data_IF_500754644488
#
_entry.id   IF_500754644488
#
_cell.length_a   1.000
_cell.length_b   1.000
_cell.length_c   1.000
_cell.angle_alpha   90.00
_cell.angle_beta   90.00
_cell.angle_gamma   90.00
#
_symmetry.space_group_name_H-M   'P 1'
#
loop_
_entity.id
_entity.type
_entity.pdbx_description
1 polymer ?
#
# COMPACT_ATOMS: atom_id res chain seq x y z
N UNK A 1 9.44 -61.98 -19.41
CA UNK A 1 10.59 -61.64 -20.40
C UNK A 1 11.31 -60.10 -20.24
N UNK A 2 12.28 -60.56 -19.37
CA UNK A 2 12.89 -58.74 -19.35
C UNK A 2 14.10 -58.77 -19.87
N UNK A 3 14.73 -58.86 -21.03
CA UNK A 3 15.30 -58.84 -21.34
C UNK A 3 16.39 -57.61 -21.10
N UNK A 4 18.25 -57.81 -20.77
CA UNK A 4 18.89 -56.93 -20.35
C UNK A 4 19.12 -56.03 -21.24
N UNK A 5 19.07 -54.66 -20.49
CA UNK A 5 19.33 -53.14 -21.19
C UNK A 5 21.10 -52.85 -21.34
N UNK A 6 21.66 -53.65 -22.47
CA UNK A 6 22.95 -53.60 -22.62
C UNK A 6 23.42 -52.25 -22.36
N UNK A 7 23.60 -51.46 -20.99
CA UNK A 7 24.63 -50.75 -20.89
C UNK A 7 25.90 -50.09 -21.38
N UNK A 8 26.55 -50.73 -22.10
CA UNK A 8 27.46 -50.72 -22.66
C UNK A 8 27.40 -49.72 -23.56
N UNK A 9 26.23 -49.57 -24.97
CA UNK A 9 25.53 -49.21 -26.23
C UNK A 9 25.26 -47.42 -25.92
N UNK A 10 25.27 -47.31 -24.95
CA UNK A 10 24.72 -45.78 -24.31
C UNK A 10 26.24 -45.09 -25.11
N UNK A 11 26.22 -44.45 -26.20
CA UNK A 11 27.18 -43.71 -26.80
C UNK A 11 27.67 -42.18 -26.01
N UNK A 12 28.79 -42.08 -25.99
CA UNK A 12 29.18 -41.18 -25.18
C UNK A 12 28.31 -39.78 -25.42
N UNK A 13 28.00 -39.44 -26.41
CA UNK A 13 27.18 -38.20 -26.98
C UNK A 13 25.97 -38.05 -27.08
N UNK A 14 24.92 -39.46 -26.44
CA UNK A 14 23.50 -39.28 -25.95
C UNK A 14 24.19 -39.32 -23.96
N UNK A 15 25.00 -39.45 -23.59
CA UNK A 15 25.29 -39.36 -22.06
C UNK A 15 25.21 -38.03 -21.91
N UNK A 16 26.03 -36.92 -22.68
CA UNK A 16 26.64 -35.61 -22.54
C UNK A 16 24.88 -34.94 -23.11
N UNK A 17 24.50 -35.48 -23.90
CA UNK A 17 23.43 -35.03 -24.06
C UNK A 17 21.91 -34.76 -23.88
N UNK A 18 21.58 -36.06 -22.64
CA UNK A 18 21.21 -36.42 -21.05
C UNK A 18 21.46 -35.61 -20.26
N UNK A 19 22.23 -35.68 -19.84
CA UNK A 19 23.10 -34.73 -18.96
C UNK A 19 23.23 -33.21 -19.30
N UNK A 20 23.07 -32.83 -20.50
CA UNK A 20 22.86 -31.33 -20.43
C UNK A 20 21.27 -31.18 -20.67
N UNK A 21 20.71 -32.00 -21.34
CA UNK A 21 19.08 -32.13 -20.88
C UNK A 21 18.65 -31.76 -19.91
N UNK A 22 18.44 -32.45 -19.15
CA UNK A 22 18.51 -32.41 -17.33
C UNK A 22 19.68 -31.60 -16.41
N UNK A 23 20.58 -31.01 -16.86
CA UNK A 23 21.23 -29.54 -16.37
C UNK A 23 19.92 -28.25 -17.07
N UNK A 24 19.60 -28.41 -17.90
CA UNK A 24 18.66 -27.44 -18.45
C UNK A 24 17.25 -27.63 -18.00
N UNK A 25 16.88 -28.82 -18.03
CA UNK A 25 15.74 -28.72 -17.44
C UNK A 25 15.86 -28.33 -15.55
N UNK A 26 16.68 -28.64 -14.90
CA UNK A 26 17.20 -28.34 -13.82
C UNK A 26 17.64 -27.04 -13.65
N UNK A 27 18.31 -26.15 -14.13
CA UNK A 27 18.60 -24.89 -14.55
C UNK A 27 17.10 -24.26 -14.87
N UNK A 28 16.22 -24.86 -15.95
CA UNK A 28 14.82 -23.91 -16.08
C UNK A 28 14.16 -24.14 -14.52
N UNK A 29 13.90 -25.12 -14.57
CA UNK A 29 12.95 -25.44 -12.81
C UNK A 29 13.42 -24.14 -11.71
N UNK A 30 15.01 -24.05 -11.55
CA UNK A 30 15.53 -23.10 -10.88
C UNK A 30 15.18 -21.68 -10.63
N UNK A 31 15.18 -21.27 -12.35
CA UNK A 31 15.03 -20.14 -12.76
C UNK A 31 13.62 -19.86 -13.13
N UNK A 32 12.70 -21.12 -13.01
CA UNK A 32 11.06 -20.74 -12.68
C UNK A 32 10.56 -20.69 -11.24
N UNK A 33 11.45 -21.03 -10.17
CA UNK A 33 11.46 -20.74 -9.14
C UNK A 33 11.65 -19.56 -8.54
N UNK A 34 12.37 -19.19 -9.19
CA UNK A 34 13.12 -17.78 -9.00
C UNK A 34 12.52 -16.47 -9.65
N UNK A 35 11.69 -16.66 -9.96
CA UNK A 35 10.85 -15.71 -10.58
C UNK A 35 9.18 -15.97 -9.99
N UNK A 36 9.10 -15.93 -8.89
CA UNK A 36 7.72 -16.44 -8.02
C UNK A 36 8.07 -15.37 -6.30
N UNK A 37 6.66 -14.80 -6.34
CA UNK A 37 7.33 -14.08 -4.89
C UNK A 37 7.69 -15.45 -3.70
N UNK A 38 8.33 -14.78 -2.97
CA UNK A 38 9.05 -15.10 -1.89
C UNK A 38 8.94 -14.31 -0.70
N UNK A 39 7.97 -15.25 0.55
CA UNK A 39 7.98 -14.80 1.91
C UNK A 39 8.18 -15.32 2.60
N UNK A 40 8.49 -15.69 3.96
CA UNK A 40 8.50 -16.19 5.41
C UNK A 40 8.10 -15.60 6.67
N UNK A 41 7.92 -16.62 7.70
CA UNK A 41 7.46 -16.74 8.70
C UNK A 41 8.72 -15.58 9.41
N UNK A 42 7.72 -15.07 10.82
CA UNK A 42 8.99 -14.34 11.92
C UNK A 42 8.76 -13.86 12.75
N UNK A 43 9.74 -13.71 13.77
CA UNK A 43 9.36 -13.69 15.32
C UNK A 43 8.80 -12.60 15.12
N UNK A 44 7.49 -11.99 15.54
CA UNK A 44 6.96 -10.30 15.63
C UNK A 44 7.06 -9.89 17.08
N UNK A 45 7.77 -8.50 16.85
CA UNK A 45 7.04 -7.95 18.25
C UNK A 45 6.20 -7.22 18.35
N UNK A 46 5.19 -7.23 19.32
CA UNK A 46 3.90 -6.98 19.85
C UNK A 46 3.40 -6.40 20.87
N UNK A 47 2.47 -5.92 21.04
CA UNK A 47 2.38 -5.49 22.15
C UNK A 47 1.25 -6.66 23.38
N UNK A 48 1.64 -6.87 24.12
CA UNK A 48 -0.13 -7.77 25.11
C UNK A 48 -0.96 -7.29 24.89
N UNK A 49 -1.57 -8.41 24.99
CA UNK A 49 -2.96 -8.07 24.57
C UNK A 49 -3.73 -7.00 25.32
N UNK A 50 -3.70 -7.09 26.42
CA UNK A 50 -4.09 -5.65 27.03
C UNK A 50 -3.74 -4.28 26.74
N UNK A 51 -2.64 -4.20 25.86
CA UNK A 51 -1.91 -2.90 25.60
C UNK A 51 -2.52 -3.10 24.24
N UNK A 52 -2.43 -3.47 23.47
CA UNK A 52 -2.67 -3.45 21.85
C UNK A 52 -3.46 -1.94 21.90
N UNK A 53 -4.83 -1.49 22.52
CA UNK A 53 -5.32 -0.41 22.23
C UNK A 53 -4.70 1.22 22.27
N UNK A 54 -3.87 0.55 23.57
CA UNK A 54 -2.85 1.55 23.86
C UNK A 54 -1.46 2.44 23.25
N UNK A 55 -1.11 1.03 22.67
CA UNK A 55 0.04 1.08 21.87
C UNK A 55 -0.10 1.39 20.02
N UNK A 56 -1.62 1.06 19.61
CA UNK A 56 -1.75 1.38 18.50
C UNK A 56 -1.77 2.55 18.07
N UNK A 57 -1.42 3.11 16.62
CA UNK A 57 -1.63 4.29 15.81
C UNK A 57 -1.90 4.12 14.37
N UNK A 58 -2.35 5.27 14.19
CA UNK A 58 -2.66 5.94 12.59
C UNK A 58 -1.09 5.70 12.20
N UNK A 59 -0.94 5.22 10.42
CA UNK A 59 0.74 5.34 9.66
C UNK A 59 0.86 6.57 10.17
N UNK A 60 2.50 7.15 9.97
CA UNK A 60 2.51 8.39 10.13
C UNK A 60 2.77 9.49 8.90
N UNK A 61 2.30 9.02 7.52
CA UNK A 61 1.75 9.72 6.64
C UNK A 61 0.31 9.65 6.45
N UNK A 62 -0.84 10.11 7.76
CA UNK A 62 -1.68 9.98 7.63
C UNK A 62 -2.37 11.50 8.08
N UNK A 63 -0.86 11.63 9.01
CA UNK A 63 -1.34 12.67 10.17
C UNK A 63 -0.11 13.98 9.84
N UNK A 64 -0.38 15.03 10.30
CA UNK A 64 0.75 15.85 10.66
C UNK A 64 1.13 15.68 12.51
N UNK A 65 2.34 16.40 12.71
CA UNK A 65 3.09 16.07 13.87
C UNK A 65 2.33 16.54 15.08
N UNK A 66 1.32 18.10 14.78
CA UNK A 66 0.43 18.51 16.12
C UNK A 66 -0.87 17.44 16.29
N UNK A 67 -1.35 16.82 15.27
CA UNK A 67 -2.60 15.98 15.14
C UNK A 67 -1.84 14.54 16.14
N UNK A 68 -1.17 13.98 15.50
CA UNK A 68 0.45 12.79 16.26
C UNK A 68 0.11 13.46 17.85
N UNK A 69 0.71 14.38 17.68
CA UNK A 69 0.88 14.71 19.52
C UNK A 69 -0.35 15.08 20.32
N UNK A 70 -1.99 15.86 19.83
CA UNK A 70 -3.11 15.75 19.98
C UNK A 70 -3.68 14.19 20.63
N UNK A 71 -3.65 13.48 19.11
CA UNK A 71 -4.04 12.02 19.36
C UNK A 71 -2.82 10.55 20.24
N UNK A 72 -1.83 10.93 20.60
CA UNK A 72 -0.45 10.77 21.75
C UNK A 72 -1.34 11.24 23.28
N UNK A 73 -1.60 12.39 22.78
CA UNK A 73 -2.16 13.29 24.57
C UNK A 73 -1.21 12.62 25.68
N UNK A 74 -1.64 12.38 26.92
CA UNK A 74 -0.83 11.86 27.69
C UNK A 74 -0.33 10.24 27.72
N UNK A 75 -0.51 9.44 26.76
CA UNK A 75 -0.81 8.35 26.55
C UNK A 75 1.46 7.81 26.29
N UNK A 76 1.88 7.71 27.11
CA UNK A 76 3.76 7.07 27.39
C UNK A 76 3.48 5.90 26.24
N UNK A 77 2.74 5.14 26.10
CA UNK A 77 2.93 3.93 25.02
C UNK A 77 2.38 4.29 23.47
N UNK A 78 1.71 4.92 23.35
CA UNK A 78 1.36 5.85 21.39
C UNK A 78 2.64 5.22 20.74
N UNK A 79 2.47 4.84 20.00
CA UNK A 79 3.84 4.01 19.08
C UNK A 79 4.38 5.48 18.19
N UNK A 80 3.27 6.55 18.10
CA UNK A 80 3.45 7.62 17.91
C UNK A 80 4.81 8.65 18.15
N UNK A 81 5.36 8.17 19.38
CA UNK A 81 6.69 8.12 20.40
C UNK A 81 7.62 8.22 19.26
N UNK A 82 7.48 6.67 18.61
CA UNK A 82 8.34 6.18 17.95
C UNK A 82 8.10 6.32 16.19
N UNK A 83 7.08 6.57 15.83
CA UNK A 83 7.22 6.80 14.36
C UNK A 83 7.13 8.21 14.05
N UNK A 84 6.76 9.27 14.85
CA UNK A 84 6.78 10.44 14.93
C UNK A 84 7.36 11.32 16.38
N UNK A 85 8.42 10.90 16.38
CA UNK A 85 8.99 11.51 18.01
C UNK A 85 9.31 12.68 17.80
N UNK A 86 9.22 13.52 16.76
CA UNK A 86 9.22 14.88 17.00
C UNK A 86 7.92 15.27 18.40
N UNK A 87 7.17 14.58 18.28
CA UNK A 87 6.54 14.93 19.02
C UNK A 87 6.23 15.03 20.58
N UNK A 88 8.28 14.43 21.14
CA UNK A 88 8.23 14.44 22.35
C UNK A 88 9.08 15.70 22.24
N UNK A 89 9.58 16.85 21.25
CA UNK A 89 10.19 17.59 21.30
C UNK A 89 8.78 19.02 21.48
N UNK A 90 9.70 20.34 21.90
CA UNK A 90 8.81 21.70 21.66
C UNK A 90 8.66 21.38 20.22
N UNK A 91 6.75 22.14 19.96
CA UNK A 91 6.28 22.08 19.23
C UNK A 91 7.47 23.68 17.87
N UNK A 92 7.84 22.73 16.34
CA UNK A 92 8.18 23.28 15.80
C UNK A 92 9.86 22.82 15.51
N UNK A 93 10.02 21.84 15.98
CA UNK A 93 10.98 20.87 15.93
C UNK A 93 10.54 20.39 14.39
N UNK A 94 11.75 20.08 13.95
CA UNK A 94 11.73 19.81 12.61
C UNK A 94 11.60 17.81 12.84
N UNK A 95 10.84 17.37 11.90
CA UNK A 95 10.36 15.86 12.12
C UNK A 95 12.17 15.10 11.26
N UNK A 96 12.84 16.41 10.42
CA UNK A 96 13.88 15.40 9.75
C UNK A 96 15.04 16.29 10.87
N UNK A 97 14.81 16.04 12.07
CA UNK A 97 16.48 16.59 12.58
C UNK A 97 16.88 15.28 13.07
N UNK A 98 18.16 15.51 13.68
CA UNK A 98 18.88 13.91 13.85
C UNK A 98 19.08 13.61 15.24
N UNK A 99 18.36 14.58 16.58
CA UNK A 99 18.05 14.29 17.37
C UNK A 99 16.25 13.48 17.68
N UNK A 100 15.89 13.48 16.70
CA UNK A 100 14.48 13.14 16.30
C UNK A 100 14.56 11.63 15.93
N UNK A 101 15.53 11.15 14.98
CA UNK A 101 16.02 9.89 15.09
C UNK A 101 16.47 8.90 16.09
N UNK A 102 17.31 9.84 16.78
CA UNK A 102 17.55 9.06 18.43
C UNK A 102 16.41 9.25 19.11
N UNK A 103 15.78 9.93 19.02
CA UNK A 103 14.71 9.48 20.27
C UNK A 103 14.01 8.20 19.50
N UNK A 104 13.27 8.28 18.03
CA UNK A 104 12.57 6.94 18.23
C UNK A 104 13.57 5.91 18.55
N UNK A 105 14.72 5.79 18.07
CA UNK A 105 15.22 4.41 18.94
C UNK A 105 15.70 4.06 20.41
N UNK A 106 15.83 5.11 21.07
CA UNK A 106 15.37 5.41 22.24
C UNK A 106 14.41 4.79 23.02
N UNK A 107 12.88 5.44 22.48
CA UNK A 107 11.36 4.80 22.57
C UNK A 107 11.56 3.93 22.15
N UNK A 108 11.69 3.35 21.01
CA UNK A 108 11.96 1.67 20.91
C UNK A 108 12.20 0.77 21.71
N UNK A 109 13.85 1.39 22.03
CA UNK A 109 14.38 0.57 23.24
C UNK A 109 13.47 0.58 24.63
N UNK A 110 12.78 1.93 24.64
CA UNK A 110 11.92 1.63 25.80
C UNK A 110 10.96 1.30 26.52
N UNK A 111 9.95 0.99 25.07
CA UNK A 111 8.98 0.17 24.69
C UNK A 111 9.15 -1.17 25.31
N UNK A 112 10.22 -1.73 24.41
CA UNK A 112 10.68 -3.51 24.50
C UNK A 112 10.99 -3.41 26.26
N UNK A 113 11.93 -2.67 26.93
CA UNK A 113 12.45 -2.95 28.10
C UNK A 113 11.34 -2.62 29.22
N UNK A 114 9.93 -2.17 29.10
CA UNK A 114 9.10 -1.32 29.39
C UNK A 114 7.73 -3.18 29.34
N UNK A 115 8.57 -3.93 28.33
CA UNK A 115 7.25 -5.24 27.74
C UNK A 115 6.29 -4.26 27.57
N UNK A 116 6.20 -3.27 26.72
CA UNK A 116 4.97 -2.65 26.34
C UNK A 116 5.14 -3.38 24.73
N UNK A 117 6.35 -3.92 24.10
CA UNK A 117 6.37 -4.59 23.20
C UNK A 117 7.42 -5.66 23.42
N UNK A 118 6.63 -6.90 23.15
CA UNK A 118 7.33 -8.21 23.38
C UNK A 118 7.28 -8.71 22.13
N UNK A 119 8.86 -10.12 22.20
CA UNK A 119 8.93 -10.63 20.42
C UNK A 119 8.70 -12.02 20.90
N UNK A 120 7.57 -12.32 20.04
CA UNK A 120 7.12 -13.88 20.25
C UNK A 120 8.33 -14.94 19.98
N UNK A 121 8.38 -16.01 20.73
CA UNK A 121 9.25 -17.15 20.65
C UNK A 121 9.59 -17.83 19.66
N UNK A 122 8.96 -17.96 18.35
CA UNK A 122 9.13 -18.34 17.66
C UNK A 122 8.42 -17.58 16.00
N UNK A 123 8.88 -18.10 14.98
CA UNK A 123 8.37 -17.30 13.77
C UNK A 123 6.76 -17.78 12.94
N UNK A 124 5.89 -17.08 13.07
CA UNK A 124 4.83 -17.12 12.90
C UNK A 124 4.59 -16.59 11.72
N UNK A 125 3.22 -16.62 10.73
CA UNK A 125 2.36 -15.94 9.73
C UNK A 125 1.38 -15.56 11.10
N UNK A 126 0.53 -14.10 10.33
CA UNK A 126 -0.11 -13.58 11.16
C UNK A 126 -1.26 -13.18 10.53
N UNK A 127 -2.54 -13.16 10.80
CA UNK A 127 -3.91 -12.39 9.95
C UNK A 127 -4.32 -11.03 10.75
N UNK A 128 -4.41 -10.17 10.01
CA UNK A 128 -4.55 -8.65 10.02
C UNK A 128 -6.03 -8.64 9.71
N UNK A 129 -6.93 -8.54 10.04
CA UNK A 129 -8.47 -7.69 9.51
C UNK A 129 -9.01 -7.20 10.07
N UNK A 130 -9.59 -5.91 9.16
CA UNK A 130 -9.80 -4.66 9.40
C UNK A 130 -11.31 -4.89 8.59
N UNK A 131 -12.40 -4.29 9.93
CA UNK A 131 -13.92 -4.02 9.07
C UNK A 131 -14.47 -2.36 9.17
N UNK A 132 -14.76 -2.11 7.90
CA UNK A 132 -15.40 -0.34 7.56
C UNK A 132 -16.44 -0.53 7.03
N UNK A 133 -17.25 -0.13 7.34
CA UNK A 133 -18.90 0.01 7.09
C UNK A 133 -19.47 -1.84 6.92
N UNK A 134 -19.13 -2.36 7.60
CA UNK A 134 -19.64 -3.81 7.75
C UNK A 134 -18.93 -4.54 6.54
N UNK A 135 -18.25 -3.97 5.96
CA UNK A 135 -16.69 -4.83 4.92
C UNK A 135 -15.68 -5.00 6.01
N UNK A 136 -15.31 -6.37 6.06
CA UNK A 136 -14.12 -7.11 6.57
C UNK A 136 -13.28 -7.01 5.20
N UNK A 137 -12.07 -7.03 5.58
CA UNK A 137 -10.66 -7.10 4.72
C UNK A 137 -9.92 -8.38 5.79
N UNK A 138 -9.34 -9.10 4.89
CA UNK A 138 -8.53 -9.90 5.91
C UNK A 138 -6.98 -10.35 4.71
N UNK A 139 -5.93 -9.84 5.89
CA UNK A 139 -4.41 -9.52 5.01
C UNK A 139 -3.72 -10.68 6.03
N UNK A 140 -2.74 -11.51 5.23
CA UNK A 140 -1.71 -12.23 5.79
C UNK A 140 -0.62 -11.06 6.04
N UNK A 141 0.04 -11.59 7.49
CA UNK A 141 1.23 -10.01 7.64
C UNK A 141 2.17 -11.63 7.40
N UNK A 142 3.48 -10.99 6.40
CA UNK A 142 4.47 -11.46 6.80
C UNK A 142 5.90 -11.04 5.98
N UNK A 143 6.98 -11.71 6.09
CA UNK A 143 8.36 -10.98 5.83
C UNK A 143 8.09 -11.03 4.35
N UNK A 144 8.18 -10.08 3.18
CA UNK A 144 8.48 -10.11 1.89
C UNK A 144 10.19 -9.96 1.69
N UNK A 145 10.46 -10.72 0.42
CA UNK A 145 11.99 -10.75 0.06
C UNK A 145 12.03 -9.25 -0.63
N UNK A 146 13.48 -8.80 -0.09
CA UNK A 146 14.11 -7.34 0.07
C UNK A 146 14.00 -7.61 -1.60
N UNK A 147 15.02 -8.38 -2.75
CA UNK A 147 15.14 -8.77 -3.54
C UNK A 147 14.16 -9.00 -4.74
N UNK A 148 12.56 -9.37 -4.58
CA UNK A 148 11.38 -9.39 -5.05
C UNK A 148 11.22 -7.58 -5.15
N UNK A 149 11.61 -7.07 -4.26
CA UNK A 149 11.14 -5.52 -4.53
C UNK A 149 12.12 -4.72 -5.46
N UNK A 150 13.61 -5.40 -5.11
CA UNK A 150 14.81 -4.91 -6.37
C UNK A 150 14.80 -5.29 -7.79
N UNK A 151 14.34 -6.90 -7.83
CA UNK A 151 13.88 -7.37 -9.17
C UNK A 151 12.66 -6.86 -9.73
N UNK A 152 11.81 -6.40 -8.93
CA UNK A 152 10.79 -6.15 -9.99
C UNK A 152 9.39 -7.36 -9.51
N UNK A 153 9.32 -7.97 -8.80
CA UNK A 153 8.37 -8.94 -8.55
C UNK A 153 7.29 -8.73 -7.76
N UNK A 154 7.74 -7.24 -6.85
CA UNK A 154 7.44 -6.58 -5.67
C UNK A 154 6.73 -5.18 -6.79
N UNK A 155 5.88 -5.40 -7.78
CA UNK A 155 4.90 -4.07 -8.65
C UNK A 155 4.88 -2.88 -7.99
N UNK A 156 5.57 -1.68 -8.48
CA UNK A 156 5.20 -0.16 -8.40
C UNK A 156 4.08 0.28 -9.01
N UNK A 157 2.82 1.29 -8.12
CA UNK A 157 2.27 1.80 -9.20
C UNK A 157 2.56 3.37 -9.45
N UNK A 158 3.28 3.74 -8.08
CA UNK A 158 3.78 5.56 -7.85
C UNK A 158 5.19 5.09 -7.52
N UNK A 159 5.33 6.47 -8.07
CA UNK A 159 7.13 6.97 -7.83
C UNK A 159 7.18 7.66 -6.43
N UNK A 160 8.44 7.04 -5.62
CA UNK A 160 8.83 7.87 -4.57
C UNK A 160 9.65 8.79 -4.48
N UNK A 161 9.02 10.08 -3.66
CA UNK A 161 9.82 11.25 -3.44
C UNK A 161 11.25 10.97 -2.27
N UNK A 162 12.53 11.25 -2.98
CA UNK A 162 13.58 11.03 -2.44
C UNK A 162 14.06 11.75 -0.94
N UNK A 163 13.19 12.76 -1.02
CA UNK A 163 13.10 13.05 0.84
C UNK A 163 12.31 12.50 1.85
N UNK A 164 11.41 11.46 1.59
CA UNK A 164 10.37 11.09 1.78
C UNK A 164 11.23 9.38 2.30
N UNK A 165 11.73 8.91 1.14
CA UNK A 165 12.10 7.53 1.08
C UNK A 165 13.83 7.81 1.57
N UNK A 166 14.02 8.74 1.83
CA UNK A 166 15.33 8.70 3.12
C UNK A 166 15.01 8.89 4.25
N UNK A 167 14.12 9.68 4.44
CA UNK A 167 13.59 9.92 6.01
C UNK A 167 13.39 8.05 6.80
N UNK A 168 12.30 7.54 6.06
CA UNK A 168 11.87 6.60 6.22
C UNK A 168 13.08 5.30 6.42
N UNK A 169 14.38 5.27 5.27
CA UNK A 169 15.37 4.95 5.37
C UNK A 169 16.23 4.72 6.83
N UNK A 170 16.35 6.49 7.31
CA UNK A 170 17.08 6.31 8.33
C UNK A 170 15.97 5.89 9.63
N UNK A 171 14.94 6.05 9.94
CA UNK A 171 14.01 5.66 10.62
C UNK A 171 13.84 3.73 10.88
N UNK A 172 13.77 3.14 9.22
CA UNK A 172 14.40 1.81 9.78
C UNK A 172 15.62 1.71 10.28
N UNK A 173 17.06 2.28 9.50
CA UNK A 173 18.40 2.11 10.18
C UNK A 173 18.66 2.18 11.73
N UNK A 174 17.87 3.60 12.25
CA UNK A 174 18.38 3.73 13.78
C UNK A 174 17.42 3.13 14.62
N UNK A 175 16.41 2.43 13.99
CA UNK A 175 15.53 1.02 14.93
C UNK A 175 15.96 -0.25 14.68
N UNK A 176 16.61 -0.51 13.77
CA UNK A 176 17.04 -1.78 12.71
C UNK A 176 15.47 -2.71 13.30
N UNK A 177 14.50 -1.99 12.60
CA UNK A 177 13.15 -2.94 12.58
C UNK A 177 12.39 -1.80 11.55
N UNK A 178 11.54 -2.70 11.09
CA UNK A 178 10.45 -2.56 10.31
C UNK A 178 9.18 -2.19 11.04
N UNK A 179 9.16 -1.01 11.53
CA UNK A 179 8.55 -0.50 12.59
C UNK A 179 6.61 -0.52 12.34
N UNK A 180 6.46 0.17 10.74
CA UNK A 180 5.33 0.43 10.42
C UNK A 180 5.42 -0.99 9.12
N UNK A 181 3.67 -1.71 8.85
CA UNK A 181 3.56 -2.46 7.84
C UNK A 181 3.27 -1.39 6.47
N UNK A 182 3.98 -2.41 5.46
CA UNK A 182 3.63 -1.87 4.17
C UNK A 182 2.26 -3.22 4.04
N UNK A 183 1.60 -2.27 2.80
CA UNK A 183 0.00 -2.66 2.14
C UNK A 183 0.44 -3.60 1.02
N UNK A 184 -0.03 -4.76 0.72
CA UNK A 184 -0.09 -5.34 -0.40
C UNK A 184 -0.71 -5.83 -1.05
N UNK A 185 -1.10 -6.23 -2.07
CA UNK A 185 -2.33 -7.03 -3.16
C UNK A 185 -1.53 -7.93 -3.60
N UNK A 186 -2.36 -9.15 -3.42
CA UNK A 186 -2.40 -10.36 -4.70
C UNK A 186 -3.08 -10.68 -5.29
N UNK A 187 -3.23 -11.84 -6.39
CA UNK A 187 -4.05 -12.54 -7.14
C UNK A 187 -5.05 -12.76 -5.99
N UNK A 188 -5.99 -13.17 -6.35
CA UNK A 188 -7.06 -13.87 -5.44
C UNK A 188 -6.86 -15.64 -5.50
N UNK A 189 -6.96 -16.43 -4.14
CA UNK A 189 -6.31 -17.74 -4.05
C UNK A 189 -7.35 -18.09 -2.69
N UNK A 190 -7.96 -19.14 -3.72
CA UNK A 190 -8.76 -20.06 -2.82
C UNK A 190 -8.51 -20.87 -1.74
N UNK A 191 -6.99 -21.35 -1.90
CA UNK A 191 -6.80 -21.84 -0.92
C UNK A 191 -6.50 -21.30 0.47
N UNK A 192 -5.41 -20.04 0.22
CA UNK A 192 -5.43 -18.95 1.32
C UNK A 192 -6.62 -18.36 2.13
N UNK A 193 -7.34 -18.42 0.85
CA UNK A 193 -8.78 -17.64 1.64
C UNK A 193 -9.66 -19.21 2.70
N UNK A 194 -9.62 -20.11 1.98
CA UNK A 194 -10.44 -21.32 3.15
C UNK A 194 -9.34 -20.84 4.44
N UNK A 195 -8.03 -21.40 4.26
CA UNK A 195 -7.42 -20.99 5.50
C UNK A 195 -7.43 -19.89 6.22
N UNK A 196 -7.26 -18.62 6.13
CA UNK A 196 -7.88 -17.57 6.42
C UNK A 196 -9.39 -16.99 7.23
N UNK A 197 -10.15 -17.79 6.55
CA UNK A 197 -11.32 -18.37 6.92
C UNK A 197 -11.65 -19.11 8.60
N UNK A 198 -11.00 -20.31 8.10
CA UNK A 198 -11.01 -20.79 9.04
C UNK A 198 -10.21 -20.48 10.42
N UNK A 199 -9.30 -19.57 10.44
CA UNK A 199 -8.47 -18.79 11.37
C UNK A 199 -9.96 -17.74 12.22
N UNK A 200 -9.89 -17.03 11.41
CA UNK A 200 -10.95 -16.01 11.55
C UNK A 200 -12.33 -16.44 12.32
N UNK A 201 -12.96 -17.54 12.36
CA UNK A 201 -14.10 -18.22 12.59
C UNK A 201 -13.30 -18.97 14.39
N UNK A 202 -12.21 -18.41 14.70
CA UNK A 202 -11.81 -18.69 15.90
C UNK A 202 -11.33 -17.66 17.00
N UNK A 203 -11.40 -17.45 17.94
CA UNK A 203 -11.01 -16.19 18.79
C UNK A 203 -9.51 -15.65 18.57
N UNK A 204 -9.83 -14.67 18.29
CA UNK A 204 -8.03 -13.87 17.73
C UNK A 204 -7.60 -13.27 18.87
N UNK A 205 -6.59 -13.33 18.65
CA UNK A 205 -5.61 -12.92 19.76
C UNK A 205 -5.74 -10.85 19.98
N UNK A 206 -6.14 -10.22 19.21
CA UNK A 206 -6.63 -8.52 19.53
C UNK A 206 -8.24 -8.75 18.66
N UNK A 207 -8.86 -7.93 19.05
CA UNK A 207 -10.71 -7.43 18.86
C UNK A 207 -10.87 -6.37 19.52
N UNK A 208 -10.43 -5.17 18.74
CA UNK A 208 -10.71 -3.73 19.16
C UNK A 208 -11.46 -2.98 18.33
N UNK A 209 -12.02 -2.01 18.45
CA UNK A 209 -12.41 -0.77 17.41
C UNK A 209 -11.63 0.42 17.76
N UNK A 210 -10.75 1.23 17.07
CA UNK A 210 -9.92 2.15 17.26
C UNK A 210 -11.29 3.35 17.41
N UNK A 211 -10.75 3.96 18.37
CA UNK A 211 -11.58 5.44 18.62
C UNK A 211 -11.87 6.47 18.06
N UNK A 212 -10.56 6.61 17.41
CA UNK A 212 -10.80 7.74 16.12
C UNK A 212 -11.58 7.63 14.97
N UNK A 213 -11.61 6.37 14.19
CA UNK A 213 -12.43 6.35 13.19
C UNK A 213 -13.34 5.16 13.44
N UNK A 214 -13.61 4.21 14.27
CA UNK A 214 -14.64 3.46 14.49
C UNK A 214 -14.22 2.35 13.81
N UNK A 215 -12.99 2.13 13.38
CA UNK A 215 -12.83 0.74 12.90
C UNK A 215 -12.73 -0.05 13.53
N UNK A 216 -13.08 -1.87 13.10
CA UNK A 216 -12.70 -3.17 14.26
C UNK A 216 -11.26 -3.51 13.33
N UNK A 217 -10.13 -3.90 14.64
CA UNK A 217 -9.12 -4.30 13.89
C UNK A 217 -8.87 -5.69 14.77
N UNK A 218 -8.72 -6.81 13.89
CA UNK A 218 -8.28 -7.95 14.93
C UNK A 218 -7.49 -8.41 14.01
N UNK A 219 -6.98 -9.54 15.10
CA UNK A 219 -5.54 -10.19 14.79
C UNK A 219 -5.33 -11.65 15.18
N UNK A 220 -4.90 -12.53 14.40
CA UNK A 220 -4.97 -13.45 14.65
C UNK A 220 -3.55 -14.12 14.50
N UNK A 221 -2.69 -15.60 15.08
CA UNK A 221 -0.99 -15.96 15.58
C UNK A 221 -1.58 -17.35 14.99
N UNK A 222 -0.93 -17.22 13.31
CA UNK A 222 -0.51 -18.65 12.97
C UNK A 222 0.56 -19.25 12.97
N UNK A 223 0.52 -20.68 14.18
CA UNK A 223 1.68 -21.17 14.63
C UNK A 223 2.01 -22.42 13.82
N UNK A 224 0.60 -23.48 13.33
CA UNK A 224 0.61 -24.86 13.14
C UNK A 224 1.27 -24.44 11.58
N UNK A 225 2.74 -25.62 12.24
CA UNK A 225 3.72 -25.75 11.02
C UNK A 225 3.04 -26.33 9.56
N UNK A 226 1.77 -27.20 9.31
CA UNK A 226 1.21 -27.63 8.03
C UNK A 226 0.65 -26.08 7.46
N UNK A 227 0.02 -25.30 8.20
CA UNK A 227 -0.45 -23.93 7.69
C UNK A 227 0.55 -23.23 7.12
N UNK A 228 1.37 -22.61 7.88
CA UNK A 228 2.52 -22.16 7.02
C UNK A 228 3.29 -22.42 6.14
N UNK A 229 3.15 -23.85 6.17
CA UNK A 229 3.83 -24.60 4.95
C UNK A 229 2.71 -24.27 3.59
N UNK A 230 1.80 -24.38 3.98
CA UNK A 230 0.53 -23.86 2.81
C UNK A 230 0.52 -22.44 2.55
N UNK A 231 0.65 -21.48 3.15
CA UNK A 231 0.79 -20.16 2.80
C UNK A 231 2.26 -20.13 2.06
N UNK A 232 3.40 -20.07 2.24
CA UNK A 232 4.62 -20.28 1.65
C UNK A 232 4.51 -21.02 0.79
N UNK A 233 3.96 -22.07 0.01
CA UNK A 233 3.96 -22.89 -1.22
C UNK A 233 2.83 -22.35 -1.96
N UNK A 234 1.75 -21.25 -1.56
CA UNK A 234 0.67 -20.40 -2.51
C UNK A 234 1.27 -19.43 -2.79
N UNK A 235 2.07 -18.42 -2.45
CA UNK A 235 2.94 -17.53 -2.28
C UNK A 235 3.72 -18.04 -3.52
N UNK A 236 4.69 -18.86 -2.92
CA UNK A 236 5.77 -19.64 -4.33
C UNK A 236 4.92 -19.97 -5.52
N UNK A 237 3.72 -19.84 -5.53
CA UNK A 237 3.03 -19.73 -6.72
C UNK A 237 2.84 -18.32 -7.53
N UNK A 238 2.92 -17.25 -7.07
CA UNK A 238 2.36 -16.14 -7.62
C UNK A 238 4.03 -15.43 -8.14
N UNK A 239 3.33 -14.83 -9.37
CA UNK A 239 4.24 -14.28 -10.60
C UNK A 239 4.98 -12.97 -9.61
N UNK A 240 3.92 -12.31 -9.32
CA UNK A 240 3.76 -10.54 -8.15
C UNK A 240 3.05 -10.83 -7.37
N UNK A 241 3.78 -9.48 -6.33
CA UNK A 241 2.71 -8.90 -5.59
C UNK A 241 2.85 -7.42 -6.07
N UNK A 242 1.79 -6.87 -5.48
CA UNK A 242 1.48 -5.28 -5.88
C UNK A 242 1.43 -4.46 -4.77
N UNK A 243 2.49 -3.42 -4.91
CA UNK A 243 1.61 -2.16 -3.25
C UNK A 243 0.68 -1.64 -3.51
N UNK A 244 -0.11 -2.12 -2.72
CA UNK A 244 -1.25 -0.93 -2.54
C UNK A 244 -1.28 0.31 -2.12
N UNK A 245 -0.52 0.47 -0.73
CA UNK A 245 -0.18 1.51 0.22
C UNK A 245 1.34 1.30 0.54
N UNK A 246 1.80 2.67 0.94
CA UNK A 246 3.23 2.51 1.61
C UNK A 246 4.41 2.14 0.64
N UNK A 247 4.14 2.73 -0.37
CA UNK A 247 5.67 2.75 -1.50
C UNK A 247 6.82 3.48 -0.85
N UNK A 248 7.24 4.50 0.02
CA UNK A 248 8.37 4.89 0.73
C UNK A 248 8.75 4.24 1.73
N UNK A 249 7.60 3.38 2.14
CA UNK A 249 7.64 2.63 3.43
C UNK A 249 8.82 0.85 2.89
N UNK A 250 7.73 0.49 1.65
CA UNK A 250 8.17 -0.12 0.80
C UNK A 250 9.63 -0.21 0.07
N UNK A 251 9.91 0.83 -0.38
CA UNK A 251 11.31 1.73 -0.90
C UNK A 251 12.13 1.22 0.42
N UNK A 252 12.02 2.72 1.38
CA UNK A 252 13.56 2.16 2.27
C UNK A 252 13.37 0.93 2.96
N UNK A 253 12.73 0.14 3.54
CA UNK A 253 12.70 -0.98 4.06
C UNK A 253 13.75 -2.24 3.12
N UNK A 254 13.28 -2.34 1.96
CA UNK A 254 14.02 -2.93 0.56
C UNK A 254 15.23 -2.56 0.04
N UNK A 255 15.89 -1.15 0.38
CA UNK A 255 16.97 -0.25 0.24
C UNK A 255 17.51 -0.88 1.56
N UNK A 256 17.37 -0.12 2.63
CA UNK A 256 17.81 -0.82 3.87
C UNK A 256 18.73 -2.06 3.91
N UNK A 257 17.23 -3.08 3.72
CA UNK A 257 18.06 -4.58 3.12
C UNK A 257 19.07 -5.13 2.38
N UNK A 258 18.94 -4.69 1.02
CA UNK A 258 19.81 -4.53 0.36
C UNK A 258 21.56 -3.57 0.68
N UNK A 259 21.20 -2.71 1.50
CA UNK A 259 22.41 -2.04 2.25
C UNK A 259 23.03 -2.78 3.28
N UNK A 260 22.41 -3.73 4.16
CA UNK A 260 22.81 -4.60 5.08
C UNK A 260 23.38 -5.82 4.09
N UNK A 261 22.61 -6.14 3.41
CA UNK A 261 23.39 -7.60 2.56
C UNK A 261 24.89 -7.17 1.99
N UNK A 262 24.75 -5.78 1.16
CA UNK A 262 26.41 -5.56 0.37
C UNK A 262 27.42 -5.46 1.89
N UNK A 263 26.77 -4.73 2.87
CA UNK A 263 28.16 -4.44 4.02
C UNK A 263 28.51 -5.65 4.79
N UNK A 264 27.47 -7.03 5.04
CA UNK A 264 27.91 -8.28 5.59
C UNK A 264 28.56 -9.20 5.04
N UNK A 265 29.75 -9.23 5.43
CA UNK A 265 30.71 -10.13 4.18
C UNK A 265 29.87 -11.40 5.02
N UNK A 266 29.67 -11.53 5.94
CA UNK A 266 29.28 -12.62 6.11
C UNK A 266 27.72 -12.86 6.05
N UNK A 267 27.13 -12.92 4.88
CA UNK A 267 25.81 -12.64 4.19
C UNK A 267 25.50 -14.19 3.77
N UNK A 268 24.84 -14.92 4.07
CA UNK A 268 24.14 -16.29 4.03
C UNK A 268 23.05 -15.92 3.09
N UNK A 269 21.97 -15.01 3.30
CA UNK A 269 20.54 -14.96 2.97
C UNK A 269 19.38 -15.51 3.68
N UNK A 270 20.03 -16.08 5.10
CA UNK A 270 18.98 -16.37 6.18
C UNK A 270 18.42 -15.14 7.15
N UNK A 271 19.23 -14.24 7.34
CA UNK A 271 18.92 -12.86 7.96
C UNK A 271 17.61 -11.86 7.57
N UNK A 272 17.23 -11.79 9.15
CA UNK A 272 16.14 -11.18 9.27
C UNK A 272 16.28 -9.87 8.12
N UNK A 273 17.38 -8.68 7.84
CA UNK A 273 17.01 -7.71 7.18
C UNK A 273 17.14 -8.00 5.44
N UNK A 274 16.96 -9.67 5.47
CA UNK A 274 16.87 -9.84 3.53
C UNK A 274 14.68 -9.75 3.50
N UNK A 275 14.16 -9.28 4.11
CA UNK A 275 12.57 -9.38 4.40
C UNK A 275 12.49 -8.32 5.21
N UNK A 276 10.93 -8.24 4.72
CA UNK A 276 10.76 -6.39 5.46
C UNK A 276 8.96 -6.87 5.40
N UNK A 277 8.50 -6.37 6.71
CA UNK A 277 7.20 -6.86 7.37
C UNK A 277 5.79 -6.15 6.00
N UNK A 278 5.51 -6.98 5.42
CA UNK A 278 3.99 -6.74 4.68
C UNK A 278 2.77 -7.41 5.35
N UNK A 279 1.77 -6.58 5.17
CA UNK A 279 0.02 -7.15 4.65
C UNK A 279 -0.55 -7.29 3.79
N UNK A 280 -0.64 -8.42 3.12
CA UNK A 280 -0.89 -8.96 1.77
C UNK A 280 -2.32 -9.43 1.96
N UNK A 281 -3.32 -8.60 1.09
CA UNK A 281 -4.59 -9.27 1.11
C UNK A 281 -4.80 -9.55 -0.39
N UNK A 282 -6.08 -10.25 -0.50
CA UNK A 282 -6.18 -10.80 -2.11
C UNK A 282 -7.14 -9.15 -2.41
N UNK A 283 -6.61 -8.90 -3.51
CA UNK A 283 -7.52 -7.98 -4.30
C UNK A 283 -8.38 -8.09 -4.46
N UNK A 284 -9.35 -8.88 -4.60
CA UNK A 284 -11.08 -8.63 -4.03
C UNK A 284 -11.19 -7.64 -3.14
N UNK A 285 -11.12 -8.15 -2.20
CA UNK A 285 -11.20 -8.04 -0.86
C UNK A 285 -10.87 -6.20 -0.91
N UNK A 286 -10.23 -5.50 -1.36
CA UNK A 286 -9.44 -4.09 -0.78
C UNK A 286 -10.84 -3.43 -1.91
N UNK A 287 -10.93 -2.48 -0.29
CA UNK A 287 -11.47 -0.87 -0.91
C UNK A 287 -10.75 -0.01 -1.23
N UNK A 288 -10.85 0.95 -2.54
CA UNK A 288 -10.45 1.76 -3.04
C UNK A 288 -11.33 2.85 -3.09
N UNK A 289 -11.16 4.08 -2.33
CA UNK A 289 -12.14 5.43 -2.39
C UNK A 289 -11.79 6.22 -3.41
N UNK A 290 -12.66 6.80 -3.75
CA UNK A 290 -12.27 8.04 -4.88
C UNK A 290 -11.14 8.94 -4.38
N UNK A 291 -10.40 9.64 -5.31
CA UNK A 291 -9.46 10.47 -4.93
C UNK A 291 -10.09 11.91 -5.70
N UNK A 292 -10.51 13.30 -4.84
CA UNK A 292 -11.05 14.06 -5.76
C UNK A 292 -10.66 15.29 -5.80
N UNK A 293 -10.88 16.23 -6.84
CA UNK A 293 -10.16 17.29 -7.13
C UNK A 293 -11.25 18.77 -6.71
N UNK A 294 -10.68 19.91 -6.14
CA UNK A 294 -11.13 20.61 -6.12
C UNK A 294 -9.70 21.91 -6.55
N UNK A 295 -10.71 23.11 -7.09
CA UNK A 295 -9.74 24.11 -7.98
C UNK A 295 -9.89 25.29 -7.40
N UNK A 296 -9.16 26.47 -7.18
CA UNK A 296 -9.63 27.40 -6.82
C UNK A 296 -10.03 28.65 -7.47
N UNK A 297 -9.84 28.44 -9.11
CA UNK A 297 -10.29 29.21 -10.25
C UNK A 297 -10.36 28.76 -11.26
N UNK A 298 -11.29 29.31 -11.88
CA UNK A 298 -11.69 28.94 -13.89
C UNK A 298 -10.50 29.20 -14.88
N UNK A 299 -9.35 29.70 -14.50
CA UNK A 299 -8.22 30.33 -15.03
C UNK A 299 -8.88 31.46 -16.12
N UNK A 300 -9.10 32.57 -15.63
CA UNK A 300 -10.21 33.74 -16.08
C UNK A 300 -11.70 32.99 -16.34
N UNK A 301 -12.07 31.73 -16.76
CA UNK A 301 -13.45 31.54 -17.62
C UNK A 301 -14.70 31.96 -16.51
N UNK A 302 -15.83 32.26 -17.40
CA UNK A 302 -16.75 32.45 -16.69
C UNK A 302 -17.23 31.43 -16.52
N UNK A 303 -18.16 30.52 -15.37
CA UNK A 303 -18.79 29.86 -15.17
C UNK A 303 -19.56 29.26 -16.85
N UNK A 304 -20.12 29.57 -18.01
CA UNK A 304 -20.68 29.44 -18.93
C UNK A 304 -19.56 29.01 -19.82
N UNK A 305 -18.65 29.78 -19.94
CA UNK A 305 -17.34 29.71 -20.68
C UNK A 305 -16.68 27.90 -20.37
N UNK A 306 -16.22 27.72 -19.11
CA UNK A 306 -16.19 26.30 -18.61
C UNK A 306 -16.87 25.54 -19.00
N UNK A 307 -18.04 25.83 -18.77
CA UNK A 307 -19.46 24.43 -19.32
C UNK A 307 -18.66 24.60 -20.64
N UNK A 308 -19.05 25.16 -21.38
CA UNK A 308 -18.72 25.18 -22.90
C UNK A 308 -17.44 24.21 -23.24
N UNK A 309 -16.70 24.94 -22.66
CA UNK A 309 -15.47 24.31 -23.13
C UNK A 309 -15.33 22.82 -22.14
N UNK A 310 -15.79 22.41 -21.37
CA UNK A 310 -16.00 20.76 -21.27
C UNK A 310 -16.74 20.22 -22.15
N UNK A 311 -18.00 20.73 -22.69
CA UNK A 311 -18.99 20.27 -23.73
C UNK A 311 -18.00 19.74 -25.19
N UNK A 312 -16.67 20.05 -25.25
CA UNK A 312 -16.05 19.39 -26.49
C UNK A 312 -15.72 18.45 -25.97
N UNK A 313 -15.26 17.67 -25.00
CA UNK A 313 -14.98 16.19 -24.83
C UNK A 313 -15.73 15.42 -23.81
N UNK A 314 -16.72 16.30 -23.45
CA UNK A 314 -17.40 15.18 -22.02
C UNK A 314 -19.30 15.39 -22.42
N UNK A 315 -20.00 14.92 -22.48
CA UNK A 315 -21.51 14.73 -23.04
C UNK A 315 -22.18 15.49 -20.74
N UNK A 316 -22.40 16.98 -20.95
CA UNK A 316 -22.36 17.48 -19.76
C UNK A 316 -24.09 17.72 -19.53
N UNK A 317 -24.20 17.12 -18.44
CA UNK A 317 -25.84 17.66 -17.74
C UNK A 317 -26.14 17.84 -16.46
N UNK A 318 -27.04 19.14 -16.50
CA UNK A 318 -27.28 19.53 -15.37
C UNK A 318 -28.09 18.66 -14.06
N UNK A 319 -27.24 17.92 -13.52
CA UNK A 319 -28.14 17.66 -11.95
C UNK A 319 -28.94 18.25 -10.51
N UNK A 320 -28.60 19.74 -11.28
CA UNK A 320 -29.42 20.59 -10.24
C UNK A 320 -28.27 20.41 -8.64
N UNK A 321 -29.42 20.51 -7.99
CA UNK A 321 -29.01 20.67 -6.12
C UNK A 321 -28.24 19.51 -5.45
N UNK A 322 -29.16 18.53 -5.59
CA UNK A 322 -28.74 17.45 -4.95
C UNK A 322 -27.22 16.57 -5.14
N UNK A 323 -26.78 15.91 -4.20
CA UNK A 323 -25.57 15.30 -4.69
C UNK A 323 -25.39 13.92 -5.62
N UNK A 324 -24.73 14.60 -6.85
CA UNK A 324 -24.21 13.26 -8.07
C UNK A 324 -23.38 12.87 -7.72
N UNK A 325 -22.75 11.61 -7.37
CA UNK A 325 -22.20 10.70 -7.39
C UNK A 325 -21.91 10.07 -8.42
N UNK A 326 -20.53 9.90 -9.50
CA UNK A 326 -20.37 9.33 -10.55
C UNK A 326 -20.74 7.63 -10.16
N UNK A 327 -21.31 6.94 -11.40
CA UNK A 327 -22.07 5.79 -11.39
C UNK A 327 -20.78 4.84 -12.05
N UNK A 328 -20.16 5.03 -13.03
CA UNK A 328 -19.09 4.08 -13.50
C UNK A 328 -18.05 4.86 -14.40
N UNK A 329 -17.01 3.99 -14.59
CA UNK A 329 -15.96 4.84 -15.37
C UNK A 329 -16.39 5.53 -16.05
N UNK A 330 -15.29 6.48 -16.68
CA UNK A 330 -15.94 8.29 -17.75
C UNK A 330 -16.73 8.53 -17.03
N UNK A 331 -17.03 8.11 -15.98
CA UNK A 331 -18.14 9.30 -15.90
C UNK A 331 -17.38 10.03 -14.48
N UNK A 332 -17.84 11.24 -14.21
CA UNK A 332 -17.61 12.09 -13.42
C UNK A 332 -18.48 13.23 -13.04
N UNK A 333 -18.73 13.85 -11.70
CA UNK A 333 -19.15 14.61 -11.25
C UNK A 333 -18.73 15.85 -10.89
N UNK A 334 -19.40 16.95 -11.57
CA UNK A 334 -18.52 18.16 -11.04
C UNK A 334 -19.62 18.80 -10.15
N UNK A 335 -19.21 20.02 -9.28
CA UNK A 335 -19.56 20.85 -8.37
C UNK A 335 -19.43 22.25 -8.90
N UNK A 336 -20.38 23.00 -9.34
CA UNK A 336 -20.24 24.48 -9.28
C UNK A 336 -20.99 25.45 -9.33
N UNK A 337 -20.97 26.38 -8.94
CA UNK A 337 -22.27 27.23 -8.90
C UNK A 337 -23.70 27.05 -8.05
N UNK A 338 -22.97 26.10 -7.34
CA UNK A 338 -24.29 25.62 -6.43
C UNK A 338 -25.24 24.90 -6.75
N UNK A 339 -24.68 23.86 -8.13
CA UNK A 339 -25.11 22.72 -8.81
C UNK A 339 -24.06 22.09 -9.02
N UNK A 340 -24.79 20.55 -9.42
CA UNK A 340 -23.76 19.19 -9.73
C UNK A 340 -24.45 18.77 -10.83
N UNK A 341 -23.52 18.49 -11.81
CA UNK A 341 -23.18 18.39 -13.24
C UNK A 341 -22.59 16.48 -13.79
N UNK A 342 -23.39 16.10 -14.29
CA UNK A 342 -22.74 14.77 -14.25
C UNK A 342 -21.80 15.26 -15.55
N UNK A 343 -20.62 14.31 -16.05
CA UNK A 343 -19.60 14.57 -16.79
C UNK A 343 -19.38 13.82 -17.43
N UNK A 344 -19.60 12.94 -18.76
CA UNK A 344 -19.43 11.87 -19.40
C UNK A 344 -18.34 11.65 -20.57
N UNK A 345 -17.19 11.37 -20.59
CA UNK A 345 -16.40 11.32 -21.60
C UNK A 345 -16.55 10.85 -22.85
N UNK A 346 -16.14 11.76 -23.93
CA UNK A 346 -16.62 10.98 -24.85
C UNK A 346 -15.72 9.83 -25.63
N UNK A 347 -16.18 8.88 -26.50
CA UNK A 347 -15.35 7.70 -26.44
C UNK A 347 -14.09 8.12 -27.45
N UNK A 348 -13.67 9.06 -28.12
CA UNK A 348 -13.17 9.59 -29.30
C UNK A 348 -11.78 10.06 -28.21
N UNK A 349 -11.80 10.28 -26.84
CA UNK A 349 -10.89 10.80 -25.78
C UNK A 349 -10.10 10.18 -24.92
N UNK A 350 -10.56 8.89 -24.92
CA UNK A 350 -9.21 8.44 -23.99
C UNK A 350 -9.17 6.63 -25.60
N UNK A 351 -8.28 6.30 -24.74
CA UNK A 351 -7.69 4.73 -25.45
C UNK A 351 -7.66 3.97 -24.55
N UNK A 352 -8.62 2.87 -25.07
CA UNK A 352 -8.87 1.69 -23.77
C UNK A 352 -7.71 0.76 -24.12
N UNK A 353 -7.16 0.93 -25.05
CA UNK A 353 -5.97 -0.50 -25.02
C UNK A 353 -4.50 0.39 -23.86
N UNK A 354 -4.48 2.05 -23.93
CA UNK A 354 -3.48 2.63 -23.12
C UNK A 354 -4.13 2.37 -21.66
N UNK A 355 -3.11 1.31 -20.55
CA UNK A 355 -3.74 1.35 -19.38
C UNK A 355 -3.84 2.83 -18.63
N UNK A 356 -3.19 3.55 -18.51
CA UNK A 356 -2.93 4.50 -18.34
C UNK A 356 -4.12 5.84 -18.55
N UNK A 357 -4.03 5.54 -20.22
CA UNK A 357 -4.75 6.55 -20.50
C UNK A 357 -6.43 6.63 -20.67
N UNK A 358 -6.81 5.79 -20.50
CA UNK A 358 -8.06 5.14 -19.67
C UNK A 358 -8.45 5.61 -18.55
N UNK A 359 -7.89 5.49 -17.60
CA UNK A 359 -8.16 6.28 -16.28
C UNK A 359 -9.03 7.75 -15.80
N UNK A 360 -9.97 7.71 -15.44
CA UNK A 360 -10.81 8.79 -15.02
C UNK A 360 -9.45 9.80 -14.76
N UNK A 361 -8.36 9.66 -13.76
CA UNK A 361 -7.11 10.47 -13.36
C UNK A 361 -6.91 10.97 -14.20
N UNK A 362 -6.30 10.36 -15.50
CA UNK A 362 -5.68 11.08 -16.63
C UNK A 362 -6.52 11.81 -17.62
N UNK A 363 -7.76 10.78 -17.46
CA UNK A 363 -9.02 11.46 -18.47
C UNK A 363 -9.05 13.19 -18.02
N UNK A 364 -9.17 13.47 -16.81
CA UNK A 364 -9.22 14.80 -15.74
C UNK A 364 -8.30 15.45 -15.95
N UNK A 365 -7.20 14.69 -15.94
CA UNK A 365 -6.12 15.45 -16.09
C UNK A 365 -5.45 16.67 -17.00
N UNK A 366 -5.61 15.29 -18.27
CA UNK A 366 -5.51 16.25 -19.49
C UNK A 366 -6.44 17.09 -19.98
N UNK A 367 -7.78 16.39 -20.06
CA UNK A 367 -8.66 17.20 -20.83
C UNK A 367 -9.23 18.43 -19.83
N UNK A 368 -9.16 18.31 -18.47
CA UNK A 368 -10.00 19.31 -17.64
C UNK A 368 -8.70 19.94 -17.43
N UNK A 369 -7.95 19.72 -16.09
CA UNK A 369 -6.99 20.65 -15.17
C UNK A 369 -6.01 20.73 -16.30
N UNK A 370 -5.58 20.35 -17.58
CA UNK A 370 -4.53 21.00 -18.12
C UNK A 370 -4.81 21.97 -19.28
N UNK A 371 -5.95 20.72 -19.97
CA UNK A 371 -5.98 21.96 -21.44
C UNK A 371 -7.20 22.95 -20.84
N UNK A 372 -8.21 23.11 -20.28
CA UNK A 372 -9.24 23.79 -19.36
C UNK A 372 -8.60 24.87 -18.87
N UNK A 373 -7.84 24.45 -17.55
CA UNK A 373 -7.69 24.97 -16.44
C UNK A 373 -6.13 25.63 -16.29
N UNK A 374 -5.24 24.93 -17.24
CA UNK A 374 -3.76 25.27 -17.35
C UNK A 374 -3.07 24.82 -16.05
N UNK A 375 -3.65 23.56 -15.40
CA UNK A 375 -2.71 23.31 -14.56
C UNK A 375 -2.27 21.90 -15.01
N UNK A 376 -0.86 22.22 -15.37
CA UNK A 376 0.10 21.15 -15.91
C UNK A 376 0.81 20.15 -14.77
N UNK A 377 0.77 20.55 -13.63
CA UNK A 377 1.95 20.22 -12.64
C UNK A 377 0.52 20.30 -11.37
N UNK A 378 0.08 18.75 -11.23
CA UNK A 378 -0.56 18.39 -9.93
C UNK A 378 -0.08 18.65 -8.53
N UNK A 379 1.51 18.16 -8.59
CA UNK A 379 2.22 18.25 -7.35
C UNK A 379 2.48 19.73 -6.82
N UNK A 380 2.63 20.28 -7.62
CA UNK A 380 3.25 21.71 -7.55
C UNK A 380 2.31 23.15 -7.52
N UNK A 381 1.55 23.27 -8.68
CA UNK A 381 0.04 23.33 -8.49
C UNK A 381 -0.48 24.05 -7.28
N UNK A 382 -0.30 25.12 -6.63
CA UNK A 382 -1.33 25.49 -5.82
C UNK A 382 -2.47 26.38 -5.43
N UNK A 383 -3.31 25.63 -7.16
CA UNK A 383 -4.54 26.15 -7.04
C UNK A 383 -5.25 25.38 -7.27
N UNK A 384 -4.92 23.53 -7.26
CA UNK A 384 -5.38 22.42 -6.89
C UNK A 384 -5.35 22.10 -5.68
N UNK A 385 -6.40 21.22 -5.07
CA UNK A 385 -6.04 20.58 -3.50
C UNK A 385 -6.88 19.31 -3.72
N UNK A 386 -6.80 18.49 -2.96
CA UNK A 386 -7.50 16.60 -3.20
C UNK A 386 -7.98 17.05 -1.88
N UNK A 387 -9.41 15.70 -2.10
CA UNK A 387 -10.05 15.36 -0.97
C UNK A 387 -10.07 13.79 -1.30
N UNK A 388 -9.46 12.87 -0.36
CA UNK A 388 -10.11 11.67 -0.08
C UNK A 388 -11.50 10.96 0.01
N UNK A 389 -12.13 9.86 -1.12
CA UNK A 389 -13.29 9.88 -0.63
C UNK A 389 -13.95 9.46 0.35
N UNK A 390 -13.18 9.33 1.85
CA UNK A 390 -13.78 9.36 3.39
C UNK A 390 -14.50 10.28 3.89
N UNK A 391 -14.13 11.52 3.12
CA UNK A 391 -14.80 12.74 3.52
C UNK A 391 -15.87 13.03 2.74
N UNK A 392 -15.97 12.30 1.78
CA UNK A 392 -17.59 12.32 0.92
C UNK A 392 -17.62 13.55 0.20
N UNK A 393 -18.76 13.67 -0.69
CA UNK A 393 -18.88 14.45 -1.66
C UNK A 393 -19.56 16.06 -0.76
N UNK A 394 -19.38 15.83 0.42
CA UNK A 394 -20.18 17.10 0.83
C UNK A 394 -19.10 17.90 1.29
N UNK A 395 -17.71 17.00 2.02
CA UNK A 395 -16.81 17.83 2.27
C UNK A 395 -16.24 18.83 0.65
N UNK A 396 -16.89 18.33 -0.84
CA UNK A 396 -16.41 19.22 -1.89
C UNK A 396 -17.27 20.06 -2.10
N UNK A 397 -18.52 20.00 -1.76
CA UNK A 397 -19.98 21.12 -1.72
C UNK A 397 -19.18 21.89 -0.42
N UNK A 398 -18.50 21.49 0.56
CA UNK A 398 -18.68 22.80 1.65
C UNK A 398 -17.34 23.47 1.03
N UNK A 399 -16.72 22.77 0.50
CA UNK A 399 -15.15 23.83 0.14
C UNK A 399 -15.20 24.46 -0.96
N UNK A 400 -16.23 24.62 -1.59
CA UNK A 400 -17.30 25.67 -2.85
C UNK A 400 -17.95 26.52 -2.13
N UNK A 401 -19.16 26.06 -1.79
CA UNK A 401 -19.75 26.85 -1.39
C UNK A 401 -19.40 28.11 0.12
N UNK A 402 -18.09 27.53 0.84
CA UNK A 402 -17.30 28.69 1.46
C UNK A 402 -16.40 29.64 0.93
N UNK A 403 -16.40 29.54 -0.54
CA UNK A 403 -15.54 29.94 -1.06
C UNK A 403 -14.07 30.12 -1.11
N UNK A 404 -13.65 28.48 -0.83
CA UNK A 404 -12.52 28.25 -0.58
C UNK A 404 -11.42 27.84 -1.68
N UNK A 405 -12.62 27.53 -2.54
CA UNK A 405 -12.82 26.61 -3.71
C UNK A 405 -13.86 27.50 -4.73
N UNK A 406 -13.31 27.02 -6.26
CA UNK A 406 -14.11 27.52 -6.97
C UNK A 406 -14.71 26.67 -7.77
N UNK A 407 -14.33 25.43 -7.93
CA UNK A 407 -15.09 24.44 -8.55
C UNK A 407 -14.05 22.89 -7.67
N UNK A 408 -15.34 21.95 -7.63
CA UNK A 408 -15.07 20.73 -7.10
C UNK A 408 -15.46 19.01 -8.26
N UNK A 409 -14.08 18.38 -8.45
CA UNK A 409 -14.77 17.17 -9.67
C UNK A 409 -14.20 15.96 -8.40
N UNK A 410 -15.23 15.10 -8.62
CA UNK A 410 -15.45 14.01 -8.14
C UNK A 410 -15.18 12.87 -9.37
N UNK A 411 -14.39 12.21 -9.07
CA UNK A 411 -13.78 10.97 -9.67
C UNK A 411 -14.66 9.53 -9.38
N UNK A 412 -14.59 8.43 -10.46
CA UNK A 412 -14.70 7.16 -10.14
C UNK A 412 -13.93 6.63 -9.54
N UNK A 413 -13.69 5.72 -8.73
CA UNK A 413 -12.46 4.81 -7.82
C UNK A 413 -12.08 3.98 -9.27
N UNK A 414 -10.63 3.79 -9.52
CA UNK A 414 -9.83 3.15 -10.09
C UNK A 414 -10.26 1.78 -9.43
N UNK A 415 -10.60 0.96 -9.98
CA UNK A 415 -10.29 -0.90 -9.64
C UNK A 415 -8.66 -1.53 -9.21
N UNK A 416 -8.67 -2.67 -8.60
CA UNK A 416 -7.42 -3.43 -8.37
C UNK A 416 -6.77 -4.25 -9.53
N UNK A 417 -7.86 -4.48 -10.53
CA UNK A 417 -7.18 -4.79 -11.63
C UNK A 417 -6.68 -3.62 -12.53
N UNK A 418 -7.18 -2.48 -12.72
CA UNK A 418 -6.78 -1.51 -13.33
C UNK A 418 -5.06 -1.27 -12.78
N UNK A 419 -4.94 -1.16 -11.30
CA UNK A 419 -3.62 -0.76 -10.98
C UNK A 419 -2.57 -2.13 -11.22
N UNK A 420 -3.25 -3.30 -10.77
CA UNK A 420 -2.25 -4.42 -11.44
C UNK A 420 -1.47 -4.31 -12.62
N UNK A 421 -2.49 -4.13 -13.84
CA UNK A 421 -2.39 -3.60 -15.12
C UNK A 421 -1.14 -2.61 -15.53
N UNK A 422 -1.58 -1.85 -14.76
CA UNK A 422 -0.57 -0.54 -15.09
C UNK A 422 1.07 -1.07 -14.46
N UNK A 423 0.83 -1.61 -12.86
CA UNK A 423 2.01 -2.57 -12.46
C UNK A 423 2.58 -3.01 -13.58
N UNK A 424 2.17 -4.44 -14.00
CA UNK A 424 2.51 -5.46 -14.92
C UNK A 424 2.92 -4.48 -16.13
N UNK A 425 2.65 -3.69 -16.68
CA UNK A 425 2.99 -3.09 -18.01
C UNK A 425 4.52 -2.23 -17.74
N UNK A 426 4.64 -2.15 -16.59
CA UNK A 426 5.96 -1.09 -15.91
C UNK A 426 5.81 0.28 -16.09
N UNK A 427 4.26 0.69 -16.41
CA UNK A 427 4.18 1.71 -16.01
C UNK A 427 3.32 2.96 -15.00
N UNK A 428 3.81 3.57 -14.75
CA UNK A 428 3.43 4.38 -13.29
C UNK A 428 1.95 5.19 -13.05
N UNK A 429 1.43 5.55 -12.29
CA UNK A 429 0.21 6.01 -12.69
C UNK A 429 -0.09 7.51 -11.96
N UNK A 430 -0.51 8.41 -12.44
CA UNK A 430 -0.58 9.66 -12.65
C UNK A 430 -0.93 9.76 -10.90
N UNK A 431 -0.10 10.68 -10.12
CA UNK A 431 -0.06 11.48 -8.90
C UNK A 431 -1.69 11.63 -8.35
N UNK A 432 -2.11 10.60 -7.09
CA UNK A 432 -3.01 10.71 -6.38
C UNK A 432 -4.21 10.47 -7.01
N UNK A 433 -3.86 8.95 -7.90
CA UNK A 433 -4.78 8.33 -8.28
C UNK A 433 -5.44 7.05 -7.41
N UNK A 434 -5.18 6.65 -6.15
CA UNK A 434 -5.41 5.85 -5.56
C UNK A 434 -5.74 6.28 -4.15
N UNK A 435 -6.73 5.52 -3.46
CA UNK A 435 -7.36 6.07 -2.16
C UNK A 435 -7.46 4.78 -1.39
N UNK A 436 -6.83 3.79 -0.39
CA UNK A 436 -7.14 2.81 -0.02
C UNK A 436 -7.65 2.40 1.64
N UNK A 437 -8.45 2.20 1.87
CA UNK A 437 -9.00 2.22 3.13
C UNK A 437 -9.52 0.69 3.21
N UNK A 438 -9.80 0.46 4.85
CA UNK A 438 -9.04 1.40 6.14
C UNK A 438 -7.36 0.98 5.78
N UNK A 439 -6.85 2.24 6.14
CA UNK A 439 -5.48 2.43 6.45
C UNK A 439 -4.98 1.47 7.65
N UNK A 440 -3.50 0.21 7.11
CA UNK A 440 -3.23 -0.27 7.74
C UNK A 440 -2.57 0.67 9.65
N UNK A 441 -3.06 -0.15 10.63
CA UNK A 441 -3.00 0.19 11.94
C UNK A 441 -0.89 -0.06 12.50
N UNK A 442 -0.40 1.08 12.72
CA UNK A 442 1.11 0.65 13.34
C UNK A 442 0.50 0.07 14.69
N UNK A 443 2.02 -0.74 14.79
CA UNK A 443 2.36 -1.00 16.47
C UNK A 443 1.51 -2.38 16.81
N UNK A 444 0.77 -2.86 16.01
CA UNK A 444 0.19 -4.73 16.03
C UNK A 444 0.98 -5.36 16.27
N UNK A 445 2.17 -4.83 15.39
CA UNK A 445 3.36 -5.75 15.05
C UNK A 445 4.28 -5.51 14.36
N UNK A 446 5.40 -5.22 14.65
CA UNK A 446 6.82 -4.76 14.41
C UNK A 446 7.25 -5.82 13.87
N UNK A 447 8.53 -5.80 12.42
CA UNK A 447 9.60 -6.96 12.49
C UNK A 447 10.81 -6.27 12.71
N UNK A 448 11.59 -6.96 13.22
CA UNK A 448 13.17 -6.86 13.45
C UNK A 448 14.19 -7.07 12.44
N UNK A 449 14.74 -6.47 12.46
CA UNK A 449 16.30 -6.79 10.89
C UNK A 449 17.48 -7.85 11.75
N UNK A 450 17.27 -7.94 12.85
CA UNK A 450 18.38 -9.25 13.89
C UNK A 450 17.63 -10.14 13.56
#
# INVERSE_FOLDING_TARGET
>A
MLSKIDINAINFCSLVFFITFVLLIINNNQTETLNMATIKPFRGIRPPKELVEKVESRPYDVLNSEEARAEAGDNEMSLYHIIKPEIDFPVGTSEYDACVYEKAAANFKKFKDNGWLVQDDKDHYYIYAQTMNGKTQYGLVVGAWVNDYMEGRIKKHELTRRDKEEDRMKHVRVNNANIEPVFFAYPDNATLNELIMRYAATNPEYDFIAPIDGFRHRFWIISDDADMKVITEEFAKMPSLYIADGHHRSAAAALVGAEKQKNNPNHTGDEEYNYFMAVCFQASQLTILDYNRVVKDLNGLSSQQFIDALKQNFDVEDKGKDIYKPTSLHNFSLYLDGKWYSLTAKEDTYDNTDPIGVLDVDISSRLILDNILGIKDLRSDKRIDFVGGLRGLEELKRRVDSGEMRMALALYPVTMQQIMDIADSGKIMPPKATWFEPKLRSGLIIHSLD
#
